data_IF_466221064929
#
_entry.id   IF_466221064929
#
_cell.length_a   1.000
_cell.length_b   1.000
_cell.length_c   1.000
_cell.angle_alpha   90.00
_cell.angle_beta   90.00
_cell.angle_gamma   90.00
#
_symmetry.space_group_name_H-M   'P 1'
#
loop_
_entity.id
_entity.type
_entity.pdbx_description
1 polymer ?
#
# COMPACT_ATOMS: atom_id res chain seq x y z
N UNK A 1 -25.44 18.20 -26.89
CA UNK A 1 -24.63 17.87 -26.21
C UNK A 1 -23.86 16.96 -26.33
N UNK A 2 -24.21 15.98 -27.45
CA UNK A 2 -23.07 14.97 -28.42
C UNK A 2 -21.97 15.09 -28.95
N UNK A 3 -21.45 17.08 -29.85
CA UNK A 3 -20.52 17.20 -30.48
C UNK A 3 -19.20 17.36 -29.79
N UNK A 4 -19.96 17.95 -28.06
CA UNK A 4 -18.61 18.18 -27.24
C UNK A 4 -18.15 17.34 -25.95
N UNK A 5 -18.91 16.54 -26.28
CA UNK A 5 -18.53 15.12 -25.77
C UNK A 5 -17.42 14.33 -26.15
N UNK A 6 -17.75 14.34 -28.01
CA UNK A 6 -16.77 13.57 -28.73
C UNK A 6 -15.64 14.27 -28.92
N UNK A 7 -15.26 15.81 -28.71
CA UNK A 7 -14.32 16.54 -28.90
C UNK A 7 -13.17 16.51 -27.06
N UNK A 8 -13.87 16.50 -26.16
CA UNK A 8 -12.77 16.26 -25.29
C UNK A 8 -12.68 14.91 -25.16
N UNK A 9 -13.24 13.68 -25.54
CA UNK A 9 -12.25 12.19 -25.31
C UNK A 9 -11.34 12.17 -27.04
N UNK A 10 -11.93 12.63 -27.61
CA UNK A 10 -10.68 12.65 -28.84
C UNK A 10 -9.28 13.19 -28.46
N UNK A 11 -9.44 14.42 -27.34
CA UNK A 11 -8.21 14.98 -26.78
C UNK A 11 -7.70 14.52 -25.52
N UNK A 12 -8.40 13.62 -25.03
CA UNK A 12 -7.90 12.41 -23.75
C UNK A 12 -7.17 11.52 -24.85
N UNK A 13 -7.50 10.79 -25.56
CA UNK A 13 -6.85 10.10 -26.64
C UNK A 13 -5.50 10.90 -26.80
N UNK A 14 -5.42 11.84 -27.66
CA UNK A 14 -4.10 12.21 -28.18
C UNK A 14 -3.19 12.52 -27.14
N UNK A 15 -3.53 13.28 -25.41
CA UNK A 15 -3.24 13.41 -24.81
C UNK A 15 -2.56 11.66 -23.97
N UNK A 16 -3.43 10.67 -23.61
CA UNK A 16 -3.16 9.54 -23.72
C UNK A 16 -1.66 8.82 -24.45
N UNK A 17 -1.76 9.03 -25.65
CA UNK A 17 -0.86 8.38 -26.62
C UNK A 17 0.48 9.32 -26.66
N UNK A 18 0.56 10.78 -26.30
CA UNK A 18 1.52 11.49 -25.50
C UNK A 18 2.60 11.68 -24.69
N UNK A 19 1.44 10.76 -23.85
CA UNK A 19 1.90 10.06 -22.22
C UNK A 19 2.73 8.84 -22.59
N UNK A 20 2.39 7.90 -23.51
CA UNK A 20 2.89 6.97 -23.71
C UNK A 20 3.95 6.70 -23.99
N UNK A 21 4.41 7.74 -25.16
CA UNK A 21 5.44 7.84 -25.91
C UNK A 21 6.70 8.65 -25.34
N UNK A 22 5.99 8.87 -23.79
CA UNK A 22 6.98 9.90 -22.44
C UNK A 22 7.96 10.76 -23.02
N UNK A 23 7.16 11.82 -23.94
CA UNK A 23 7.95 13.24 -24.47
C UNK A 23 7.12 14.31 -23.85
N UNK A 24 7.90 14.63 -22.85
CA UNK A 24 7.57 15.68 -22.32
C UNK A 24 6.89 17.02 -23.26
N UNK A 25 7.90 17.52 -23.98
CA UNK A 25 8.34 18.66 -24.63
C UNK A 25 6.48 18.46 -26.17
N UNK A 26 6.30 17.38 -26.14
CA UNK A 26 5.58 17.09 -27.35
C UNK A 26 3.82 17.58 -26.12
N UNK A 27 3.58 17.04 -25.05
CA UNK A 27 2.83 16.93 -23.97
C UNK A 27 2.66 18.52 -23.27
N UNK A 28 3.45 19.40 -23.50
CA UNK A 28 3.80 20.83 -23.33
C UNK A 28 3.02 21.68 -24.12
N UNK A 29 3.86 21.67 -25.40
CA UNK A 29 3.42 21.73 -26.73
C UNK A 29 1.52 21.44 -27.02
N UNK A 30 1.44 20.41 -26.98
CA UNK A 30 0.09 19.96 -27.54
C UNK A 30 -0.73 20.67 -26.38
N UNK A 31 -0.56 20.69 -25.21
CA UNK A 31 -1.67 21.23 -24.06
C UNK A 31 -1.60 22.79 -24.17
N UNK A 32 -0.52 23.47 -24.91
CA UNK A 32 -0.95 24.93 -24.92
C UNK A 32 -1.15 25.44 -26.26
N UNK A 33 -1.52 24.15 -27.54
CA UNK A 33 -2.39 24.95 -29.01
C UNK A 33 -3.59 24.37 -28.64
N UNK A 34 -4.38 23.26 -27.93
CA UNK A 34 -5.25 23.18 -27.53
C UNK A 34 -6.02 23.76 -26.29
N UNK A 35 -5.37 24.67 -25.72
CA UNK A 35 -6.30 25.36 -24.26
C UNK A 35 -6.58 24.75 -23.38
N UNK A 36 -6.34 23.73 -22.77
CA UNK A 36 -7.72 22.94 -21.87
C UNK A 36 -6.50 22.87 -21.09
N UNK A 37 -7.46 23.18 -19.63
CA UNK A 37 -7.10 22.56 -18.44
C UNK A 37 -7.08 20.85 -18.30
N UNK A 38 -5.86 20.23 -17.92
CA UNK A 38 -5.93 18.86 -17.67
C UNK A 38 -6.52 18.34 -16.95
N UNK A 39 -7.38 19.00 -15.82
CA UNK A 39 -8.26 18.40 -14.81
C UNK A 39 -9.48 18.56 -15.05
N UNK A 40 -9.86 18.63 -16.64
CA UNK A 40 -11.05 18.53 -17.19
C UNK A 40 -10.91 17.34 -18.01
N UNK A 41 -10.15 16.36 -17.91
CA UNK A 41 -9.96 14.99 -18.85
C UNK A 41 -10.10 13.76 -17.35
N UNK A 42 -10.11 14.40 -16.53
CA UNK A 42 -10.27 13.41 -15.01
C UNK A 42 -12.01 13.55 -14.96
N UNK A 43 -12.20 12.03 -14.83
CA UNK A 43 -13.69 11.39 -14.31
C UNK A 43 -13.51 10.51 -13.39
N UNK A 44 -15.08 10.18 -12.82
CA UNK A 44 -15.04 9.29 -11.79
C UNK A 44 -14.70 7.99 -12.04
N UNK A 45 -14.12 7.54 -13.29
CA UNK A 45 -13.93 6.20 -13.82
C UNK A 45 -12.65 6.74 -14.27
N UNK A 46 -11.83 7.70 -15.01
CA UNK A 46 -10.48 7.86 -14.85
C UNK A 46 -9.51 8.79 -14.49
N UNK A 47 -8.57 9.45 -13.91
CA UNK A 47 -7.38 9.81 -13.50
C UNK A 47 -6.52 10.00 -14.51
N UNK A 48 -6.45 11.20 -15.27
CA UNK A 48 -4.72 11.10 -15.81
C UNK A 48 -3.50 11.27 -15.00
N UNK A 49 -3.43 11.46 -13.86
CA UNK A 49 -2.74 11.37 -13.38
C UNK A 49 -1.89 9.91 -12.68
N UNK A 50 -3.44 9.07 -12.29
CA UNK A 50 -2.91 7.60 -11.76
C UNK A 50 -3.04 7.21 -13.22
N UNK A 51 -3.47 7.26 -14.45
CA UNK A 51 -3.03 6.70 -15.86
C UNK A 51 -1.66 6.56 -16.48
N UNK A 52 -0.88 7.54 -16.16
CA UNK A 52 0.46 8.14 -16.35
C UNK A 52 1.34 7.49 -15.60
N UNK A 53 1.03 7.06 -14.29
CA UNK A 53 1.75 6.06 -13.28
C UNK A 53 1.80 5.01 -13.44
N UNK A 54 0.75 4.41 -13.92
CA UNK A 54 0.62 2.87 -14.06
C UNK A 54 0.88 2.30 -15.32
N UNK A 55 1.42 3.94 -16.28
CA UNK A 55 1.74 3.90 -17.89
C UNK A 55 3.29 3.76 -18.14
N UNK A 56 3.85 3.93 -16.38
CA UNK A 56 5.35 4.11 -16.69
C UNK A 56 5.87 5.64 -17.19
N UNK A 57 5.15 6.52 -17.35
CA UNK A 57 5.76 7.60 -17.59
C UNK A 57 6.27 8.37 -16.54
N UNK A 58 7.52 9.22 -17.43
CA UNK A 58 8.29 9.50 -16.87
C UNK A 58 8.12 10.40 -15.97
N UNK A 59 9.18 10.06 -14.71
CA UNK A 59 8.68 11.69 -13.49
C UNK A 59 8.59 12.84 -13.63
N UNK A 60 8.99 13.23 -14.92
CA UNK A 60 9.06 14.41 -15.45
C UNK A 60 7.78 15.19 -16.14
N UNK A 61 7.07 13.59 -16.63
CA UNK A 61 5.44 13.84 -16.79
C UNK A 61 4.60 13.83 -15.56
N UNK A 62 5.14 13.13 -15.17
CA UNK A 62 4.07 13.01 -13.76
C UNK A 62 4.38 14.35 -12.86
N UNK A 63 5.20 14.79 -12.65
CA UNK A 63 5.49 16.06 -12.12
C UNK A 63 4.66 17.26 -12.74
N UNK A 64 4.58 17.55 -14.00
CA UNK A 64 4.30 18.08 -14.85
C UNK A 64 2.33 18.11 -14.91
N UNK A 65 1.92 17.21 -14.79
CA UNK A 65 0.61 16.59 -14.49
C UNK A 65 0.16 16.74 -12.79
N UNK A 66 0.87 16.94 -12.45
CA UNK A 66 0.44 17.27 -10.74
C UNK A 66 0.50 18.55 -10.52
N UNK A 67 1.11 19.57 -11.48
CA UNK A 67 1.41 21.08 -11.65
C UNK A 67 0.33 21.55 -12.38
N UNK A 68 -0.28 20.93 -13.58
CA UNK A 68 -1.32 21.45 -13.99
C UNK A 68 -2.57 20.46 -13.84
N UNK A 69 -2.67 20.08 -13.24
CA UNK A 69 -4.32 19.17 -12.61
C UNK A 69 -4.52 19.99 -11.60
N UNK A 70 -3.93 20.63 -11.02
CA UNK A 70 -4.06 21.21 -9.48
C UNK A 70 -4.83 20.57 -9.14
N UNK A 71 -4.25 19.08 -8.31
CA UNK A 71 -5.26 18.78 -7.31
C UNK A 71 -4.86 18.94 -5.98
N UNK A 72 -6.35 19.04 -5.29
CA UNK A 72 -6.83 19.56 -3.95
C UNK A 72 -5.96 18.76 -2.76
N UNK A 73 -5.65 17.34 -3.31
CA UNK A 73 -4.79 16.69 -2.35
C UNK A 73 -4.55 15.51 -3.33
N UNK A 74 -3.78 14.92 -2.83
CA UNK A 74 -2.95 13.60 -3.60
C UNK A 74 -3.73 12.16 -2.99
N UNK A 75 -4.42 12.10 -1.74
CA UNK A 75 -5.06 11.60 -0.89
C UNK A 75 -6.38 10.96 -1.28
N UNK A 76 -6.64 10.54 -2.66
CA UNK A 76 -7.88 10.27 -3.24
C UNK A 76 -7.76 8.84 -3.43
N UNK A 77 -9.15 8.44 -3.93
CA UNK A 77 -9.50 7.00 -4.98
C UNK A 77 -10.04 7.30 -5.87
N UNK A 78 -10.54 7.18 -7.25
CA UNK A 78 -11.42 6.65 -7.83
C UNK A 78 -11.56 4.79 -8.28
N UNK A 79 -12.75 4.82 -8.93
CA UNK A 79 -13.02 3.62 -9.02
C UNK A 79 -13.48 3.22 -10.60
N UNK A 80 -12.62 2.61 -10.86
CA UNK A 80 -12.39 2.07 -12.12
C UNK A 80 -13.01 0.44 -12.43
N UNK A 81 -14.17 1.27 -13.38
CA UNK A 81 -15.48 -0.01 -13.56
C UNK A 81 -14.99 -0.73 -15.02
N UNK A 82 -13.59 -0.07 -15.11
CA UNK A 82 -13.28 -0.67 -16.70
C UNK A 82 -12.34 -1.87 -16.50
N UNK A 83 -11.69 -2.12 -15.16
CA UNK A 83 -10.75 -2.73 -14.86
C UNK A 83 -11.32 -4.16 -13.78
N UNK A 84 -11.93 -5.26 -15.08
CA UNK A 84 -13.36 -6.13 -14.18
C UNK A 84 -11.32 -7.49 -13.91
N UNK A 85 -11.57 -7.52 -12.59
CA UNK A 85 -11.20 -8.82 -12.20
C UNK A 85 -11.86 -9.74 -11.62
N UNK A 86 -11.96 -11.08 -12.13
CA UNK A 86 -12.88 -12.07 -11.86
C UNK A 86 -11.68 -12.55 -10.31
N UNK A 87 -13.13 -12.42 -9.40
CA UNK A 87 -12.34 -12.99 -7.86
C UNK A 87 -13.47 -14.03 -7.66
N UNK A 88 -12.38 -15.42 -7.09
CA UNK A 88 -12.80 -16.81 -6.45
C UNK A 88 -13.28 -16.58 -5.14
N UNK A 89 -14.13 -16.55 -5.03
CA UNK A 89 -14.75 -16.78 -3.29
C UNK A 89 -14.77 -18.03 -3.37
N UNK A 90 -13.97 -18.70 -2.38
CA UNK A 90 -14.21 -19.36 -1.24
C UNK A 90 -14.58 -21.17 -2.37
N UNK A 91 -14.30 -21.43 -3.22
CA UNK A 91 -14.56 -22.26 -4.12
C UNK A 91 -16.23 -21.92 -4.78
N UNK A 92 -16.71 -21.04 -4.85
CA UNK A 92 -18.20 -20.73 -5.32
C UNK A 92 -17.77 -19.54 -6.30
N UNK A 93 -17.88 -20.84 -7.63
CA UNK A 93 -18.26 -19.58 -8.60
C UNK A 93 -18.96 -18.78 -9.12
N UNK A 94 -18.63 -17.66 -8.47
CA UNK A 94 -19.87 -17.02 -8.66
C UNK A 94 -18.99 -15.26 -9.05
N UNK A 95 -18.74 -15.54 -10.93
CA UNK A 95 -18.33 -14.38 -11.77
C UNK A 95 -18.99 -12.68 -10.83
N UNK A 96 -17.87 -12.10 -9.98
CA UNK A 96 -18.29 -10.80 -9.50
C UNK A 96 -17.39 -10.08 -10.28
N UNK A 97 -18.10 -9.01 -11.56
CA UNK A 97 -17.36 -8.33 -11.56
C UNK A 97 -17.43 -7.06 -11.06
N UNK A 98 -15.91 -6.97 -10.23
CA UNK A 98 -16.03 -5.59 -9.62
C UNK A 98 -14.95 -4.51 -10.02
N UNK A 99 -15.49 -3.12 -9.93
CA UNK A 99 -14.30 -2.48 -10.65
C UNK A 99 -13.18 -2.09 -9.40
N UNK A 100 -11.86 -1.38 -9.77
CA UNK A 100 -10.83 -1.38 -8.57
C UNK A 100 -10.64 -0.11 -7.89
N UNK A 101 -10.47 0.00 -6.87
CA UNK A 101 -9.83 1.42 -6.01
C UNK A 101 -8.60 1.76 -6.95
N UNK A 102 -8.46 3.24 -7.09
CA UNK A 102 -6.68 3.47 -7.56
C UNK A 102 -6.32 4.68 -6.91
N UNK A 103 -5.15 5.17 -6.43
CA UNK A 103 -5.02 6.02 -5.55
C UNK A 103 -3.89 5.91 -5.78
N UNK A 104 -3.20 7.61 -6.02
CA UNK A 104 -2.19 8.07 -6.63
C UNK A 104 -0.65 7.32 -6.47
N UNK A 105 -1.01 7.41 -5.03
CA UNK A 105 0.24 6.79 -3.92
C UNK A 105 0.33 5.00 -4.28
N UNK A 106 -0.79 4.65 -3.88
CA UNK A 106 -0.71 2.86 -4.67
C UNK A 106 -0.12 2.24 -5.81
N UNK A 107 -0.57 3.16 -6.60
CA UNK A 107 -0.27 2.31 -7.61
C UNK A 107 0.94 3.00 -8.18
N UNK A 108 1.75 3.65 -7.69
CA UNK A 108 3.46 4.23 -7.79
C UNK A 108 4.10 2.93 -6.91
N UNK A 109 2.70 2.56 -6.04
CA UNK A 109 4.38 1.46 -5.20
C UNK A 109 4.08 -0.02 -5.56
N UNK A 110 2.98 -0.21 -6.38
CA UNK A 110 2.28 -1.13 -6.65
C UNK A 110 3.45 -1.85 -7.59
N UNK A 111 3.77 -1.20 -8.56
CA UNK A 111 4.76 -1.15 -9.57
C UNK A 111 6.27 -1.02 -9.32
N UNK A 112 6.39 -0.53 -7.70
CA UNK A 112 7.78 -0.66 -7.31
C UNK A 112 8.32 0.60 -7.48
N UNK A 113 7.33 1.35 -8.04
CA UNK A 113 8.05 3.20 -8.55
C UNK A 113 8.16 3.83 -7.81
N UNK A 114 9.13 4.08 -6.89
CA UNK A 114 9.65 4.47 -5.57
C UNK A 114 10.23 5.73 -5.82
N UNK A 115 10.59 6.37 -6.94
CA UNK A 115 10.88 7.72 -7.71
C UNK A 115 9.67 8.60 -7.28
N UNK A 116 8.87 7.65 -8.42
CA UNK A 116 7.14 8.69 -8.27
C UNK A 116 6.85 8.43 -6.98
N UNK A 117 6.58 7.15 -6.26
CA UNK A 117 6.44 7.94 -5.15
C UNK A 117 6.88 8.46 -3.83
N UNK A 118 8.00 8.69 -4.00
CA UNK A 118 8.51 9.34 -3.24
C UNK A 118 7.98 11.07 -3.70
N UNK A 119 7.88 11.24 -4.79
CA UNK A 119 7.39 12.39 -5.60
C UNK A 119 6.25 13.08 -5.20
N UNK A 120 5.35 11.52 -4.79
CA UNK A 120 3.91 11.91 -4.46
C UNK A 120 4.22 12.20 -2.75
N UNK A 121 4.05 12.05 -1.86
CA UNK A 121 5.03 11.55 -0.17
C UNK A 121 5.20 13.12 -0.07
N UNK A 122 6.09 14.25 -1.15
CA UNK A 122 6.86 14.91 -0.99
C UNK A 122 5.79 16.40 -1.42
N UNK A 123 4.81 15.76 -2.11
CA UNK A 123 3.30 16.25 -2.26
C UNK A 123 2.23 16.02 -1.70
N UNK A 124 2.70 15.83 -0.46
CA UNK A 124 1.97 15.68 0.80
C UNK A 124 1.23 14.11 0.47
N UNK A 125 1.09 13.07 -0.38
CA UNK A 125 0.72 11.88 -0.38
C UNK A 125 1.24 11.18 0.58
N UNK A 126 -0.45 10.76 1.60
CA UNK A 126 -0.08 10.02 2.99
C UNK A 126 0.22 9.07 2.42
N UNK A 127 0.97 8.15 3.20
CA UNK A 127 1.57 6.33 3.16
C UNK A 127 0.46 5.25 3.86
N UNK A 128 -0.24 6.68 4.92
CA UNK A 128 -1.50 5.84 5.79
C UNK A 128 -2.77 6.50 5.42
N UNK A 129 -2.72 6.90 4.24
CA UNK A 129 -3.91 6.95 3.63
C UNK A 129 -5.23 5.67 3.75
N UNK A 130 -6.10 5.72 3.82
CA UNK A 130 -7.02 4.75 3.32
C UNK A 130 -8.37 5.03 2.61
N UNK A 131 -8.92 3.78 1.96
CA UNK A 131 -10.16 3.62 1.46
C UNK A 131 -11.18 4.05 2.32
N UNK A 132 -12.13 5.44 2.17
CA UNK A 132 -13.56 4.79 3.32
C UNK A 132 -14.13 4.02 2.62
N UNK A 133 -14.15 3.87 1.19
CA UNK A 133 -15.30 2.88 0.91
C UNK A 133 -15.28 1.66 -0.22
N UNK A 134 -14.03 1.23 0.61
CA UNK A 134 -13.44 -0.14 0.41
C UNK A 134 -13.99 -1.36 0.35
N UNK A 135 -15.42 -1.16 1.29
CA UNK A 135 -16.07 -2.44 1.76
C UNK A 135 -16.98 -2.51 0.80
N UNK A 136 -17.55 -2.14 0.08
CA UNK A 136 -18.68 -2.13 -0.96
C UNK A 136 -18.50 -3.45 -2.01
N UNK A 137 -17.18 -3.57 -2.12
CA UNK A 137 -16.32 -4.97 -3.17
C UNK A 137 -16.70 -6.15 -1.98
N UNK A 138 -16.89 -6.11 -0.85
CA UNK A 138 -17.27 -7.34 0.09
C UNK A 138 -18.32 -7.32 1.21
N UNK A 139 -19.68 -7.29 0.37
CA UNK A 139 -20.86 -7.54 1.16
C UNK A 139 -21.35 -8.19 2.52
N UNK A 140 -20.46 -8.67 2.31
CA UNK A 140 -20.38 -10.04 4.12
C UNK A 140 -19.54 -9.54 4.95
N UNK A 141 -18.27 -8.77 4.68
CA UNK A 141 -17.39 -8.37 6.06
C UNK A 141 -17.95 -7.45 6.93
N UNK A 142 -17.77 -7.36 7.80
CA UNK A 142 -18.14 -6.47 9.17
C UNK A 142 -17.09 -5.53 9.21
N UNK A 143 -17.13 -4.16 9.45
CA UNK A 143 -16.53 -2.64 9.41
C UNK A 143 -15.55 -2.87 10.49
N UNK A 144 -15.27 -4.38 11.28
CA UNK A 144 -14.73 -4.17 12.10
C UNK A 144 -12.94 -3.85 12.15
N UNK A 145 -12.45 -4.20 10.78
CA UNK A 145 -11.04 -3.73 10.48
C UNK A 145 -10.66 -2.60 9.37
N UNK A 146 -9.86 -1.81 9.83
CA UNK A 146 -9.37 -0.69 8.95
C UNK A 146 -9.11 -1.60 7.18
N UNK A 147 -9.84 -1.21 6.31
CA UNK A 147 -9.48 -2.38 5.37
C UNK A 147 -9.71 -0.52 4.49
N UNK A 148 -8.57 -0.75 3.39
CA UNK A 148 -8.10 0.05 2.44
C UNK A 148 -6.99 0.83 2.51
N UNK A 149 -5.85 0.42 3.97
CA UNK A 149 -4.50 1.21 3.96
C UNK A 149 -3.83 0.04 2.60
N UNK A 150 -2.73 0.95 2.16
CA UNK A 150 -1.60 0.42 1.42
C UNK A 150 -1.43 -1.04 1.33
N UNK A 151 -1.68 -1.61 2.49
CA UNK A 151 -1.22 -2.79 2.76
C UNK A 151 -1.85 -4.00 2.59
N UNK A 152 -3.05 -3.91 3.00
CA UNK A 152 -4.02 -4.55 2.44
C UNK A 152 -4.39 -3.89 1.08
N UNK A 153 -4.25 -3.04 0.62
CA UNK A 153 -4.97 -3.05 -0.96
C UNK A 153 -3.51 -3.59 -1.57
N UNK A 154 -2.22 -3.87 -1.24
CA UNK A 154 -1.22 -4.57 -2.66
C UNK A 154 -1.72 -5.89 -1.81
N UNK A 155 -2.25 -6.23 -0.55
CA UNK A 155 -2.52 -7.98 -0.68
C UNK A 155 -3.24 -8.34 -1.52
N UNK A 156 -4.69 -7.99 -0.91
CA UNK A 156 -5.84 -8.12 -2.15
C UNK A 156 -5.87 -8.44 -3.66
N UNK A 157 -4.76 -7.39 -3.90
CA UNK A 157 -4.40 -7.49 -5.57
C UNK A 157 -3.47 -8.17 -5.83
N UNK A 158 -2.90 -9.09 -4.77
CA UNK A 158 -1.29 -9.78 -5.29
C UNK A 158 -0.16 -9.03 -5.67
N UNK A 159 -0.25 -8.08 -5.10
CA UNK A 159 0.66 -7.04 -5.67
C UNK A 159 1.47 -6.84 -4.49
N UNK A 160 1.63 -7.47 -3.18
CA UNK A 160 2.37 -7.35 -2.12
C UNK A 160 3.51 -8.37 -2.31
N UNK A 161 4.56 -7.36 -2.40
CA UNK A 161 6.08 -7.81 -2.02
C UNK A 161 6.96 -7.40 -1.35
N UNK A 162 8.26 -8.08 -1.19
CA UNK A 162 8.91 -7.54 -0.16
C UNK A 162 9.63 -6.43 -0.22
N UNK A 163 9.81 -5.67 -1.52
CA UNK A 163 10.48 -4.37 -1.75
C UNK A 163 9.67 -3.10 -1.35
N UNK A 164 8.61 -3.53 -1.69
CA UNK A 164 6.82 -2.67 -1.66
C UNK A 164 6.95 -2.86 -0.22
N UNK A 165 6.83 -3.96 0.67
CA UNK A 165 6.36 -3.64 1.98
C UNK A 165 7.50 -3.12 2.75
N UNK A 166 8.90 -2.69 2.65
CA UNK A 166 9.77 -2.10 3.35
C UNK A 166 9.83 -1.16 2.98
N UNK A 167 9.73 -1.02 1.72
CA UNK A 167 9.49 1.30 1.33
C UNK A 167 7.95 1.40 1.60
N UNK A 168 6.80 0.83 2.27
CA UNK A 168 5.67 1.20 3.10
C UNK A 168 6.04 1.59 4.70
N UNK A 169 6.60 0.23 5.16
CA UNK A 169 7.08 0.65 6.14
C UNK A 169 8.25 1.57 6.77
N UNK A 170 9.35 1.95 5.78
CA UNK A 170 10.26 3.13 6.12
C UNK A 170 9.98 4.31 5.69
N UNK A 171 8.53 4.40 5.29
CA UNK A 171 8.02 5.99 5.19
C UNK A 171 7.15 5.90 6.08
N UNK A 172 7.13 5.30 7.31
CA UNK A 172 6.25 5.84 8.33
C UNK A 172 5.41 4.96 8.42
N UNK A 173 4.82 4.27 7.63
CA UNK A 173 3.05 3.42 8.08
C UNK A 173 3.31 3.21 9.62
N UNK A 174 2.25 3.15 9.36
CA UNK A 174 1.48 3.33 11.19
C UNK A 174 1.01 1.91 12.30
N UNK A 175 2.34 1.83 12.92
CA UNK A 175 1.67 0.35 13.55
C UNK A 175 0.72 -0.27 14.22
N UNK A 176 -0.30 0.88 14.65
CA UNK A 176 -1.63 0.73 15.08
C UNK A 176 -2.51 -0.16 13.81
N UNK A 177 -2.17 -0.05 12.32
CA UNK A 177 -2.87 -0.17 11.59
C UNK A 177 -2.16 -1.77 11.51
N UNK A 178 -1.44 -2.07 11.69
CA UNK A 178 -0.74 -3.25 11.94
C UNK A 178 -1.26 -4.53 13.31
N UNK A 179 -1.30 -3.50 14.28
CA UNK A 179 -2.20 -4.02 15.28
C UNK A 179 -3.81 -4.65 14.85
N UNK A 180 -4.21 -4.21 13.93
CA UNK A 180 -6.07 -4.34 13.82
C UNK A 180 -6.03 -5.55 12.92
N UNK A 181 -5.00 -5.55 12.01
CA UNK A 181 -5.55 -7.17 10.93
C UNK A 181 -4.82 -7.30 10.02
N UNK A 182 -3.95 -6.18 9.81
CA UNK A 182 -2.47 -7.17 8.70
C UNK A 182 -2.11 -8.62 9.37
N UNK A 183 -1.65 -9.11 10.01
CA UNK A 183 -0.64 -9.78 10.36
C UNK A 183 -1.72 -11.30 10.23
N UNK A 184 -3.22 -10.75 11.08
CA UNK A 184 -4.02 -12.05 10.74
C UNK A 184 -4.52 -12.28 9.38
N UNK A 185 -4.58 -11.10 8.41
CA UNK A 185 -4.83 -11.46 7.07
C UNK A 185 -3.37 -11.88 6.13
N UNK A 186 -2.07 -11.60 6.41
CA UNK A 186 -1.04 -12.54 5.99
C UNK A 186 -0.99 -13.83 6.51
N UNK A 187 -1.46 -14.59 7.50
CA UNK A 187 -1.98 -15.68 8.36
C UNK A 187 -2.70 -16.10 7.30
N UNK A 188 -3.97 -15.72 6.92
CA UNK A 188 -4.65 -16.22 6.31
C UNK A 188 -4.75 -16.75 4.86
N UNK A 189 -3.54 -15.77 3.93
CA UNK A 189 -3.30 -15.30 2.68
C UNK A 189 -2.36 -17.36 2.39
N UNK A 190 -2.98 -17.83 1.30
CA UNK A 190 -1.81 -18.77 0.70
C UNK A 190 -0.41 -18.55 -0.25
N UNK A 191 -0.20 -17.21 -0.07
CA UNK A 191 0.72 -16.76 -0.86
C UNK A 191 1.96 -17.61 0.09
N UNK A 192 2.99 -17.86 -0.94
CA UNK A 192 4.27 -18.52 -0.87
C UNK A 192 5.28 -17.37 -0.05
N UNK A 193 5.23 -16.04 -0.19
CA UNK A 193 5.66 -15.52 0.72
C UNK A 193 5.47 -14.97 2.02
N UNK A 194 4.36 -15.39 2.46
CA UNK A 194 3.74 -14.95 3.76
C UNK A 194 4.73 -14.73 4.75
N UNK A 195 5.54 -15.89 5.18
CA UNK A 195 6.83 -15.97 5.74
C UNK A 195 7.92 -14.83 6.01
N UNK A 196 8.05 -14.21 4.54
CA UNK A 196 8.98 -13.41 4.64
C UNK A 196 8.04 -12.20 5.15
N UNK A 197 7.14 -11.58 4.41
CA UNK A 197 6.25 -10.50 4.76
C UNK A 197 5.73 -10.51 6.21
N UNK A 198 5.53 -11.37 6.65
CA UNK A 198 5.06 -10.91 8.49
C UNK A 198 6.46 -10.94 9.22
N UNK A 199 7.86 -11.54 8.65
CA UNK A 199 9.23 -11.62 9.76
C UNK A 199 9.12 -9.91 8.96
N UNK A 200 9.30 -9.44 7.88
CA UNK A 200 9.46 -8.41 7.40
C UNK A 200 8.79 -7.04 8.60
N UNK A 201 7.67 -6.98 8.56
CA UNK A 201 7.03 -6.24 9.99
C UNK A 201 7.85 -6.12 11.08
N UNK A 202 7.68 -7.69 11.86
CA UNK A 202 8.53 -8.02 13.02
C UNK A 202 9.61 -6.99 12.91
N UNK A 203 10.67 -7.22 11.98
CA UNK A 203 11.55 -7.15 12.55
C UNK A 203 11.93 -5.46 12.37
N UNK A 204 11.33 -4.90 11.48
CA UNK A 204 10.86 -2.90 11.06
C UNK A 204 10.45 -2.70 12.93
N UNK A 205 9.63 -3.20 13.46
CA UNK A 205 8.63 -2.72 14.57
C UNK A 205 9.11 -2.99 15.54
N UNK A 206 9.57 -4.50 15.94
CA UNK A 206 9.84 -4.59 17.56
C UNK A 206 11.42 -4.70 17.70
N UNK A 207 12.23 -5.03 16.70
CA UNK A 207 13.57 -4.57 16.84
C UNK A 207 13.89 -3.37 16.01
N UNK A 208 13.31 -2.34 16.42
CA UNK A 208 14.32 -0.83 15.51
C UNK A 208 15.35 -0.32 16.09
N UNK A 209 15.62 0.65 15.33
CA UNK A 209 17.12 1.04 15.48
C UNK A 209 17.05 1.66 17.10
N UNK A 210 16.19 2.05 18.02
CA UNK A 210 16.16 2.87 18.85
C UNK A 210 16.15 1.83 20.09
N UNK A 211 15.56 0.80 19.69
CA UNK A 211 16.13 -0.28 20.72
C UNK A 211 17.39 -0.96 20.77
N UNK A 212 18.18 -1.14 19.52
CA UNK A 212 19.10 -1.35 19.15
C UNK A 212 20.15 -0.40 19.64
N UNK A 213 19.64 0.73 19.76
CA UNK A 213 20.57 2.32 20.15
C UNK A 213 20.84 1.88 22.06
N UNK A 214 19.33 1.58 22.05
CA UNK A 214 19.01 1.86 24.09
C UNK A 214 19.69 0.77 24.52
N UNK A 215 20.21 0.01 23.84
CA UNK A 215 21.13 -2.01 24.45
C UNK A 215 22.31 -1.58 24.18
N UNK A 216 22.94 -0.60 22.89
CA UNK A 216 24.28 -0.46 22.75
C UNK A 216 24.63 0.91 23.89
N UNK A 217 23.71 1.94 24.08
CA UNK A 217 23.67 2.65 25.55
C UNK A 217 24.25 2.20 27.03
N UNK A 218 23.40 1.21 27.16
CA UNK A 218 23.29 0.47 28.31
C UNK A 218 24.82 -0.67 28.10
N UNK A 219 25.72 -0.92 27.10
CA UNK A 219 26.41 -1.26 27.21
C UNK A 219 27.72 -0.61 27.04
N UNK A 220 27.68 0.51 26.60
CA UNK A 220 28.29 1.35 26.68
C UNK A 220 28.94 2.17 27.59
N UNK A 221 27.73 2.37 28.91
CA UNK A 221 28.25 2.90 30.03
C UNK A 221 28.36 1.77 31.08
N UNK A 222 28.79 0.73 30.57
CA UNK A 222 28.77 -0.43 31.89
C UNK A 222 27.74 -0.78 32.14
N UNK A 223 26.54 -0.68 32.05
CA UNK A 223 25.54 -0.90 32.90
C UNK A 223 25.47 -2.05 33.16
N UNK A 224 25.62 -2.50 34.28
CA UNK A 224 24.94 -4.17 34.10
C UNK A 224 23.36 -4.52 34.47
N UNK A 225 23.47 -5.16 33.99
CA UNK A 225 21.50 -5.66 33.88
C UNK A 225 21.87 -7.20 34.12
N UNK A 226 20.88 -7.16 35.15
CA UNK A 226 20.08 -8.72 35.88
C UNK A 226 19.84 -9.52 34.94
N UNK A 227 19.52 -10.33 34.53
CA UNK A 227 18.91 -11.28 33.70
C UNK A 227 17.21 -10.41 33.38
N UNK A 228 16.35 -10.60 34.83
CA UNK A 228 15.30 -10.43 34.79
C UNK A 228 14.97 -8.50 34.33
N UNK A 229 15.81 -7.79 34.63
CA UNK A 229 16.18 -6.79 33.60
C UNK A 229 16.18 -6.94 32.07
N UNK A 230 17.18 -6.94 31.52
CA UNK A 230 16.92 -7.29 30.51
C UNK A 230 15.96 -7.88 29.81
N UNK A 231 15.62 -9.36 30.16
CA UNK A 231 13.69 -9.89 29.85
C UNK A 231 13.06 -8.41 30.07
N UNK A 232 12.53 -8.41 30.93
CA UNK A 232 11.59 -6.78 31.02
C UNK A 232 12.01 -6.00 29.77
N UNK A 233 12.92 -5.65 29.36
CA UNK A 233 13.75 -4.94 28.64
C UNK A 233 12.88 -5.33 27.24
N UNK A 234 13.64 -6.80 26.94
CA UNK A 234 13.02 -7.09 25.55
C UNK A 234 11.39 -7.43 25.39
N UNK A 235 10.91 -8.22 26.52
CA UNK A 235 9.26 -7.97 26.83
C UNK A 235 8.88 -6.56 26.44
N UNK A 236 9.14 -5.45 26.80
CA UNK A 236 8.33 -4.48 27.11
C UNK A 236 8.39 -4.21 25.28
N UNK A 237 9.81 -4.77 24.67
CA UNK A 237 9.80 -4.35 23.10
C UNK A 237 8.84 -5.43 22.56
N UNK A 238 8.83 -6.77 22.93
CA UNK A 238 8.05 -7.13 22.22
C UNK A 238 6.76 -6.35 22.07
N UNK A 239 5.81 -5.80 23.00
CA UNK A 239 5.09 -5.68 22.92
C UNK A 239 4.43 -4.54 22.09
N UNK A 240 5.26 -3.96 21.29
CA UNK A 240 4.83 -3.21 20.09
C UNK A 240 3.78 -3.92 19.37
N UNK A 241 4.10 -4.39 19.16
CA UNK A 241 2.88 -5.75 18.12
C UNK A 241 2.54 -6.66 18.70
N UNK A 242 1.44 -6.82 18.69
CA UNK A 242 0.32 -7.45 19.48
C UNK A 242 -0.41 -8.94 18.77
N UNK A 243 0.49 -10.12 19.32
CA UNK A 243 0.16 -11.35 18.72
C UNK A 243 -1.21 -12.19 19.65
N UNK A 244 -1.58 -12.39 19.13
CA UNK A 244 -3.15 -13.10 19.55
C UNK A 244 -3.31 -14.19 19.46
N UNK A 245 -3.95 -15.20 20.30
CA UNK A 245 -4.17 -16.60 20.26
C UNK A 245 -4.93 -17.10 19.02
N UNK A 246 -5.63 -15.79 18.30
CA UNK A 246 -6.21 -16.20 17.04
C UNK A 246 -5.12 -16.52 15.65
N UNK A 247 -4.20 -16.19 16.18
CA UNK A 247 -2.94 -16.49 14.81
C UNK A 247 -2.55 -17.88 15.40
N UNK A 248 -2.18 -18.36 16.21
CA UNK A 248 -1.77 -19.76 16.61
C UNK A 248 -2.91 -20.85 16.27
N UNK A 249 -4.16 -20.20 16.47
CA UNK A 249 -5.57 -21.36 16.47
C UNK A 249 -5.31 -21.86 14.47
N UNK A 250 -4.92 -20.77 13.85
CA UNK A 250 -5.23 -21.01 12.25
C UNK A 250 -3.95 -21.70 12.02
N UNK A 251 -3.15 -21.75 12.33
CA UNK A 251 -1.60 -22.61 12.30
C UNK A 251 -1.38 -23.67 12.25
N UNK A 252 -1.99 -24.01 13.64
CA UNK A 252 -2.30 -25.69 14.77
C UNK A 252 -2.60 -26.16 13.15
N UNK A 253 -3.61 -26.34 12.33
CA UNK A 253 -3.63 -27.31 10.62
C UNK A 253 -2.78 -27.70 10.07
N UNK A 254 -1.80 -27.26 10.56
CA UNK A 254 -0.53 -27.22 9.15
C UNK A 254 0.05 -27.87 9.94
N UNK A 255 0.71 -29.27 8.89
CA UNK A 255 1.87 -29.85 8.88
C UNK A 255 3.45 -29.62 9.66
N UNK A 256 3.75 -28.27 9.23
CA UNK A 256 4.99 -27.74 8.96
C UNK A 256 4.82 -25.98 8.94
N UNK A 257 5.01 -25.74 9.97
CA UNK A 257 4.63 -24.29 10.43
C UNK A 257 5.80 -23.13 10.51
N UNK A 258 6.32 -22.28 10.38
CA UNK A 258 7.09 -21.93 9.95
C UNK A 258 6.85 -20.78 10.65
N UNK A 259 5.45 -19.95 10.29
CA UNK A 259 4.87 -19.21 10.96
C UNK A 259 4.58 -19.34 12.38
N UNK A 260 4.33 -20.03 12.74
CA UNK A 260 3.96 -21.04 13.88
C UNK A 260 5.52 -20.85 14.89
N UNK A 261 7.00 -21.16 14.34
CA UNK A 261 7.68 -20.88 14.69
C UNK A 261 8.13 -19.21 14.69
N UNK A 262 7.92 -18.25 13.90
CA UNK A 262 8.06 -17.12 13.45
C UNK A 262 7.17 -16.22 15.06
N UNK A 263 6.00 -16.45 15.27
CA UNK A 263 5.32 -16.13 15.67
C UNK A 263 5.73 -16.09 17.57
N UNK A 264 5.90 -17.50 17.88
CA UNK A 264 5.94 -17.65 18.94
C UNK A 264 8.15 -16.75 19.33
N UNK A 265 8.60 -16.87 17.98
CA UNK A 265 9.93 -16.09 18.45
C UNK A 265 9.74 -14.66 18.72
N UNK A 266 8.53 -14.22 18.35
CA UNK A 266 8.31 -12.86 18.68
C UNK A 266 7.11 -12.31 19.62
N UNK A 267 6.44 -13.47 19.94
CA UNK A 267 5.40 -13.34 21.23
C UNK A 267 6.22 -12.92 22.45
N UNK A 268 5.77 -11.87 23.27
CA UNK A 268 5.97 -11.76 24.72
C UNK A 268 5.80 -12.50 25.64
N UNK A 269 4.74 -13.08 24.92
CA UNK A 269 4.40 -14.41 26.41
C UNK A 269 4.87 -16.23 26.56
N UNK A 270 5.46 -15.84 25.68
CA UNK A 270 6.31 -16.96 25.85
C UNK A 270 7.86 -16.90 25.77
N UNK A 271 8.26 -16.91 27.12
CA UNK A 271 9.53 -17.26 27.92
C UNK A 271 9.93 -17.96 28.44
#
# INVERSE_FOLDING_TARGET
MNRKVNSLERKKIQIIDIIDSNNLYKLKNYIKEINISLKELNNNNFDLLIYAIEHFASIDIIDFIIKQCQYETLNYSIYDYTDRKIYYNNGYSQESYYGIFKVPLFSSISINNFKVANLLIKNCADINFIIDNFYVIRSNFKKEFCFGDIVHYLNIFNLLQSDNLKYILNKGFNINIVNTGIISELINDKMENQLSLINTIFKHYIFDNDFILKLLHIYKNSQSLSVKQLRNIIFTEKRKIEIKDSYYNKELCKKDNEVLKLLMNYDSRIQ
#
